data_IF_727731801053
#
_entry.id   IF_727731801053
#
_cell.length_a   1.000
_cell.length_b   1.000
_cell.length_c   1.000
_cell.angle_alpha   90.00
_cell.angle_beta   90.00
_cell.angle_gamma   90.00
#
_symmetry.space_group_name_H-M   'P 1'
#
loop_
_entity.id
_entity.type
_entity.pdbx_description
1 polymer ?
#
# COMPACT_ATOMS: atom_id res chain seq x y z
N UNK A 1 -42.32 34.44 -14.88
CA UNK A 1 -41.96 33.31 -14.14
C UNK A 1 -41.60 32.06 -14.92
N UNK A 2 -40.11 31.46 -15.40
CA UNK A 2 -40.26 30.15 -16.39
C UNK A 2 -40.07 29.27 -15.41
N UNK A 3 -40.90 28.38 -16.01
CA UNK A 3 -40.62 26.96 -15.35
C UNK A 3 -39.33 26.67 -14.99
N UNK A 4 -38.91 26.02 -14.15
CA UNK A 4 -38.04 25.03 -13.59
C UNK A 4 -37.71 23.65 -14.13
N UNK A 5 -37.28 23.62 -14.74
CA UNK A 5 -36.85 22.04 -15.84
C UNK A 5 -36.76 21.27 -14.61
N UNK A 6 -37.28 19.75 -14.80
CA UNK A 6 -37.01 18.75 -13.75
C UNK A 6 -36.03 18.21 -13.88
N UNK A 7 -34.79 18.20 -12.48
CA UNK A 7 -33.68 17.64 -13.00
C UNK A 7 -34.09 16.03 -12.71
N UNK A 8 -33.81 14.95 -14.35
CA UNK A 8 -33.46 13.91 -14.10
C UNK A 8 -32.40 13.48 -12.94
N UNK A 9 -32.75 13.30 -12.07
CA UNK A 9 -32.02 12.79 -11.31
C UNK A 9 -32.20 11.55 -11.02
N UNK A 10 -31.68 9.95 -11.83
CA UNK A 10 -31.42 9.01 -11.16
C UNK A 10 -31.07 8.90 -10.31
N UNK A 11 -31.33 8.34 -9.52
CA UNK A 11 -30.13 7.80 -8.49
C UNK A 11 -28.90 7.29 -8.92
N UNK A 12 -27.74 7.57 -8.32
CA UNK A 12 -26.53 6.86 -8.72
C UNK A 12 -26.37 5.82 -8.29
N UNK A 13 -26.44 4.91 -9.27
CA UNK A 13 -25.95 3.35 -9.40
C UNK A 13 -24.77 3.43 -8.42
N UNK A 14 -24.95 2.55 -7.79
CA UNK A 14 -23.94 2.47 -6.60
C UNK A 14 -22.83 1.72 -6.79
N UNK A 15 -22.32 1.22 -8.13
CA UNK A 15 -21.00 0.38 -8.22
C UNK A 15 -20.37 -0.28 -7.22
N UNK A 16 -20.49 -1.56 -6.86
CA UNK A 16 -19.75 -2.38 -6.05
C UNK A 16 -18.33 -2.16 -6.21
N UNK A 17 -17.71 -1.89 -4.77
CA UNK A 17 -16.10 -1.73 -4.77
C UNK A 17 -15.75 -2.89 -4.67
N UNK A 18 -14.71 -3.11 -5.79
CA UNK A 18 -13.97 -4.75 -5.56
C UNK A 18 -13.25 -4.83 -4.27
N UNK A 19 -12.85 -3.06 -3.86
CA UNK A 19 -12.74 -3.56 -2.71
C UNK A 19 -13.79 -3.51 -1.50
N UNK A 20 -13.92 -3.84 -0.41
CA UNK A 20 -15.26 -3.94 0.77
C UNK A 20 -15.03 -3.11 1.52
N UNK A 21 -14.16 -3.34 2.61
CA UNK A 21 -13.40 -2.93 3.63
C UNK A 21 -12.20 -3.21 3.67
N UNK A 22 -11.29 -2.66 4.69
CA UNK A 22 -10.05 -2.56 5.04
C UNK A 22 -9.51 -3.29 5.13
N UNK A 23 -9.50 -4.56 5.69
CA UNK A 23 -8.61 -6.09 4.96
C UNK A 23 -8.84 -6.57 3.82
N UNK A 24 -10.35 -6.15 2.97
CA UNK A 24 -9.74 -6.27 1.56
C UNK A 24 -8.78 -5.15 0.74
N UNK A 25 -9.02 -4.02 1.22
CA UNK A 25 -7.73 -2.84 0.99
C UNK A 25 -6.85 -3.60 1.25
N UNK A 26 -6.58 -4.47 2.54
CA UNK A 26 -5.31 -4.91 2.83
C UNK A 26 -4.66 -5.76 2.09
N UNK A 27 -5.80 -6.28 1.70
CA UNK A 27 -5.33 -7.60 0.70
C UNK A 27 -4.80 -7.70 -0.48
N UNK A 28 -5.46 -6.17 -0.77
CA UNK A 28 -4.65 -5.54 -2.36
C UNK A 28 -3.12 -5.01 -2.22
N UNK A 29 -3.54 -4.34 -1.09
CA UNK A 29 -1.52 -3.62 -0.63
C UNK A 29 -0.99 -4.95 -0.44
N UNK A 30 -1.06 -6.26 0.24
CA UNK A 30 -0.24 -7.54 -0.50
C UNK A 30 0.14 -8.10 -2.00
N UNK A 31 -1.35 -7.64 -2.51
CA UNK A 31 -1.12 -8.27 -3.74
C UNK A 31 -0.21 -7.17 -4.63
N UNK A 32 0.21 -6.24 -4.63
CA UNK A 32 0.51 -5.31 -5.26
C UNK A 32 1.68 -5.51 -4.63
N UNK A 33 2.40 -5.67 -3.34
CA UNK A 33 4.00 -5.76 -2.71
C UNK A 33 4.33 -7.23 -3.71
N UNK A 34 3.58 -7.99 -3.64
CA UNK A 34 3.88 -9.64 -4.28
C UNK A 34 4.12 -9.12 -5.79
N UNK A 35 3.24 -8.66 -6.84
CA UNK A 35 3.83 -8.22 -7.70
C UNK A 35 4.40 -7.67 -8.29
N UNK A 36 5.17 -6.24 -7.11
CA UNK A 36 6.14 -5.42 -7.36
C UNK A 36 7.64 -6.28 -7.49
N UNK A 37 7.45 -7.55 -6.15
CA UNK A 37 8.66 -8.36 -5.53
C UNK A 37 8.86 -9.49 -7.24
N UNK A 38 7.92 -9.77 -7.86
CA UNK A 38 7.51 -11.09 -8.94
C UNK A 38 8.71 -10.21 -9.95
N UNK A 39 8.02 -8.82 -10.16
CA UNK A 39 8.90 -8.10 -11.53
C UNK A 39 10.16 -7.71 -11.05
N UNK A 40 10.44 -7.49 -10.32
CA UNK A 40 11.84 -6.91 -9.48
C UNK A 40 12.82 -8.51 -9.62
N UNK A 41 12.18 -9.59 -9.42
CA UNK A 41 12.99 -10.93 -9.42
C UNK A 41 12.81 -11.51 -10.74
N UNK A 42 11.73 -11.43 -11.25
CA UNK A 42 11.62 -12.26 -12.66
C UNK A 42 11.57 -11.70 -13.87
N UNK A 43 11.67 -10.23 -13.98
CA UNK A 43 11.76 -9.23 -15.15
C UNK A 43 13.01 -7.75 -15.14
N UNK A 44 13.83 -8.49 -14.99
CA UNK A 44 15.25 -7.38 -14.55
C UNK A 44 15.45 -6.61 -15.18
N UNK A 45 14.78 -6.51 -16.90
CA UNK A 45 15.60 -5.86 -17.56
C UNK A 45 14.13 -4.93 -18.13
N UNK A 46 12.80 -4.94 -16.90
CA UNK A 46 11.96 -4.49 -17.41
C UNK A 46 11.53 -3.29 -16.80
N UNK A 47 12.78 -2.06 -17.21
CA UNK A 47 11.93 -0.55 -15.73
C UNK A 47 10.53 0.08 -15.88
N UNK A 48 10.00 0.30 -17.25
CA UNK A 48 8.46 0.47 -16.94
C UNK A 48 7.95 -0.12 -15.77
N UNK A 49 7.36 -1.41 -16.38
CA UNK A 49 7.17 -2.67 -15.35
C UNK A 49 7.38 -1.94 -13.56
N UNK A 50 8.51 -2.60 -13.50
CA UNK A 50 8.89 -1.90 -12.41
C UNK A 50 8.52 -1.10 -11.06
N UNK A 51 8.04 0.06 -11.93
CA UNK A 51 8.14 1.75 -11.92
C UNK A 51 6.64 1.56 -11.77
N UNK A 52 5.91 0.80 -12.29
CA UNK A 52 4.28 1.35 -12.43
C UNK A 52 4.01 0.39 -11.15
N UNK A 53 4.72 -1.12 -10.75
CA UNK A 53 4.20 -2.15 -9.70
C UNK A 53 4.40 -0.80 -8.76
N UNK A 54 5.63 -0.42 -8.42
CA UNK A 54 6.01 0.44 -6.93
C UNK A 54 5.29 1.62 -6.88
N UNK A 55 4.87 2.15 -8.43
CA UNK A 55 3.16 3.13 -7.86
C UNK A 55 2.51 2.33 -7.62
N UNK A 56 1.85 1.71 -7.68
CA UNK A 56 0.36 0.73 -7.38
C UNK A 56 0.84 0.37 -5.93
N UNK A 57 1.70 -0.05 -5.29
CA UNK A 57 2.10 -0.28 -4.12
C UNK A 57 1.77 0.73 -3.15
N UNK A 58 2.03 1.95 -3.71
CA UNK A 58 2.41 3.59 -2.83
C UNK A 58 0.68 3.88 -3.34
N UNK A 59 0.06 3.67 -3.83
CA UNK A 59 -1.34 4.05 -3.79
C UNK A 59 -2.09 3.46 -3.15
N UNK A 60 -1.67 1.91 -2.87
CA UNK A 60 -2.47 0.74 -2.25
C UNK A 60 -2.44 1.01 -0.86
N UNK A 61 -0.75 1.54 -0.73
CA UNK A 61 -0.91 2.22 1.08
C UNK A 61 -1.61 3.48 1.50
N UNK A 62 -1.84 4.03 0.76
CA UNK A 62 -2.31 5.37 0.80
C UNK A 62 -3.49 4.96 0.79
N UNK A 63 -4.40 4.54 -0.07
CA UNK A 63 -5.61 3.60 -0.03
C UNK A 63 -5.96 3.37 1.32
N UNK A 64 -5.60 2.65 1.58
CA UNK A 64 -5.53 1.54 3.00
C UNK A 64 -5.61 2.73 4.21
N UNK A 65 -4.80 3.70 4.57
CA UNK A 65 -4.70 4.99 5.25
C UNK A 65 -5.55 5.17 5.04
N UNK A 66 -6.61 5.82 4.48
CA UNK A 66 -7.44 6.98 3.91
C UNK A 66 -8.98 5.67 4.06
N UNK A 67 -8.58 4.32 4.13
CA UNK A 67 -9.63 3.34 4.70
C UNK A 67 -9.72 3.19 6.25
N UNK A 68 -8.91 3.18 6.77
CA UNK A 68 -8.59 2.99 7.72
C UNK A 68 -8.76 3.83 8.69
N UNK A 69 -8.22 5.19 8.48
CA UNK A 69 -8.90 6.82 8.63
C UNK A 69 -10.66 7.10 9.15
N UNK A 70 -11.07 6.26 7.68
CA UNK A 70 -12.51 6.43 7.57
C UNK A 70 -13.28 5.24 8.07
N UNK A 71 -12.49 4.48 8.95
CA UNK A 71 -13.41 3.43 9.44
C UNK A 71 -13.32 3.75 11.07
N UNK A 72 -11.87 4.22 11.66
CA UNK A 72 -11.86 4.98 12.91
C UNK A 72 -12.50 5.67 13.45
N UNK A 73 -12.61 7.13 12.13
CA UNK A 73 -13.77 7.96 12.33
C UNK A 73 -15.05 7.50 12.38
N UNK A 74 -15.35 7.00 12.02
CA UNK A 74 -17.03 6.01 11.49
C UNK A 74 -17.05 5.81 13.10
N UNK A 75 -16.46 4.77 13.58
CA UNK A 75 -16.45 3.98 15.43
C UNK A 75 -16.03 5.33 16.05
N UNK A 76 -15.73 6.17 15.96
CA UNK A 76 -15.87 7.39 17.18
C UNK A 76 -17.09 8.37 16.76
N UNK A 77 -17.56 8.07 15.86
CA UNK A 77 -19.05 8.96 15.39
C UNK A 77 -19.97 7.96 16.27
N UNK A 78 -20.05 6.79 16.16
CA UNK A 78 -20.64 5.83 16.51
C UNK A 78 -20.95 5.67 17.80
N UNK A 79 -20.04 5.82 18.88
CA UNK A 79 -19.52 6.09 19.77
C UNK A 79 -19.49 7.13 20.61
N UNK A 80 -19.82 8.81 19.86
CA UNK A 80 -20.21 9.69 20.55
C UNK A 80 -19.36 10.40 20.97
N UNK A 81 -17.53 9.50 20.55
CA UNK A 81 -16.62 10.77 20.52
C UNK A 81 -16.02 11.50 19.31
N UNK A 82 -15.24 12.38 19.50
CA UNK A 82 -14.38 12.91 18.65
C UNK A 82 -13.40 12.33 18.19
N UNK A 83 -13.17 12.53 16.98
CA UNK A 83 -11.60 11.75 16.20
C UNK A 83 -10.74 12.77 16.43
N UNK A 84 -9.80 11.87 17.15
CA UNK A 84 -8.30 12.52 16.87
C UNK A 84 -7.32 12.61 15.97
N UNK A 85 -7.15 13.20 14.71
CA UNK A 85 -7.06 13.00 13.65
C UNK A 85 -5.25 13.29 14.18
N UNK A 86 -4.41 13.87 14.91
CA UNK A 86 -3.63 14.32 15.12
C UNK A 86 -2.77 12.66 15.84
N UNK A 87 -3.56 12.22 16.74
CA UNK A 87 -3.45 10.74 17.38
C UNK A 87 -2.98 9.62 16.32
N UNK A 88 -4.49 9.75 15.47
CA UNK A 88 -4.05 8.52 14.31
C UNK A 88 -2.63 8.68 13.70
N UNK A 89 -2.64 10.29 13.21
CA UNK A 89 -1.40 10.11 12.11
C UNK A 89 0.39 10.14 13.17
N UNK A 90 -0.22 10.48 14.06
CA UNK A 90 1.00 10.20 15.63
C UNK A 90 1.38 8.66 15.10
N UNK A 91 0.15 7.86 15.60
CA UNK A 91 0.33 6.62 15.52
C UNK A 91 0.54 5.58 14.56
N UNK A 92 0.18 6.03 13.48
CA UNK A 92 0.18 5.55 11.95
C UNK A 92 2.10 5.91 11.79
N UNK A 93 2.80 7.19 12.16
CA UNK A 93 3.96 7.29 11.70
C UNK A 93 5.16 6.30 12.45
N UNK A 94 4.35 6.35 13.62
CA UNK A 94 5.04 5.15 14.41
C UNK A 94 5.02 3.95 13.96
N UNK A 95 3.82 3.03 13.48
CA UNK A 95 3.46 1.84 13.45
C UNK A 95 3.98 1.39 12.03
N UNK A 96 3.75 2.53 10.85
CA UNK A 96 3.97 2.12 9.74
C UNK A 96 5.33 3.17 8.78
N UNK A 97 6.16 3.44 9.21
CA UNK A 97 7.17 4.45 9.00
C UNK A 97 6.68 4.64 7.34
N UNK A 98 7.43 3.37 6.34
CA UNK A 98 7.33 4.13 5.26
C UNK A 98 6.21 4.36 4.55
N UNK A 99 4.99 4.87 5.08
CA UNK A 99 3.85 5.15 4.85
C UNK A 99 4.07 6.49 4.41
N UNK A 100 4.88 7.50 4.76
CA UNK A 100 5.19 9.05 4.39
C UNK A 100 5.58 8.72 3.21
N UNK A 101 6.29 7.86 2.39
CA UNK A 101 7.21 7.37 1.37
C UNK A 101 5.96 7.27 0.46
N UNK A 102 4.79 6.31 0.50
CA UNK A 102 4.31 5.84 -0.22
C UNK A 102 3.45 7.00 -0.65
N UNK A 103 2.71 7.94 0.33
CA UNK A 103 2.01 9.02 0.42
C UNK A 103 2.84 10.00 -0.90
N UNK A 104 3.84 10.30 -0.67
CA UNK A 104 4.74 11.36 -1.38
C UNK A 104 4.63 10.35 -2.64
N UNK A 105 5.19 9.32 -2.90
CA UNK A 105 5.20 8.45 -4.19
C UNK A 105 3.83 8.63 -5.20
N UNK A 106 2.93 8.07 -4.30
CA UNK A 106 1.44 8.01 -4.73
C UNK A 106 0.87 9.48 -5.14
N UNK A 107 1.11 10.82 -4.46
CA UNK A 107 0.83 11.78 -4.97
C UNK A 107 1.55 12.58 -6.15
N UNK A 108 3.05 12.44 -6.26
CA UNK A 108 3.46 12.58 -7.20
C UNK A 108 3.17 11.96 -8.78
N UNK A 109 2.62 10.59 -8.80
CA UNK A 109 1.98 9.77 -9.31
C UNK A 109 0.85 10.72 -10.05
N UNK A 110 0.14 11.27 -9.36
CA UNK A 110 -1.30 11.98 -9.51
C UNK A 110 -1.11 13.51 -9.94
N UNK A 111 0.00 14.17 -9.32
CA UNK A 111 0.64 15.85 -9.80
C UNK A 111 1.76 15.86 -10.13
N UNK A 112 2.12 16.88 -10.85
CA UNK A 112 2.89 16.63 -11.87
C UNK A 112 3.97 17.92 -10.85
N UNK A 113 3.74 17.92 -9.78
CA UNK A 113 4.56 18.87 -8.76
C UNK A 113 4.12 18.46 -7.65
N UNK A 114 4.73 17.70 -6.23
CA UNK A 114 4.35 17.66 -4.63
C UNK A 114 5.28 18.53 -3.81
N UNK A 115 4.39 19.16 -3.01
CA UNK A 115 5.23 20.23 -2.08
C UNK A 115 4.66 20.16 -0.55
N UNK A 116 4.26 18.99 -0.07
CA UNK A 116 3.51 18.65 1.26
C UNK A 116 4.82 17.74 2.14
N UNK A 117 6.06 18.68 3.00
CA UNK A 117 6.01 18.40 4.35
C UNK A 117 6.40 17.06 4.34
N UNK A 118 5.81 15.63 4.69
CA UNK A 118 6.27 14.59 5.37
C UNK A 118 7.50 13.74 4.77
N UNK A 119 7.85 13.78 3.59
CA UNK A 119 9.04 13.20 3.18
C UNK A 119 9.98 14.02 2.89
N UNK A 120 10.64 14.83 3.72
CA UNK A 120 11.55 15.70 3.73
C UNK A 120 12.81 15.10 3.20
N UNK A 121 13.53 15.65 2.07
CA UNK A 121 14.95 14.93 1.48
C UNK A 121 14.77 13.63 0.85
N UNK A 122 13.58 13.41 1.22
CA UNK A 122 13.54 12.08 0.13
C UNK A 122 13.45 12.33 -1.03
N UNK A 123 14.07 10.97 -1.45
CA UNK A 123 13.96 10.46 -3.35
C UNK A 123 13.98 8.98 -3.48
N UNK A 124 13.79 8.70 -4.57
CA UNK A 124 13.55 7.40 -5.18
C UNK A 124 14.33 7.31 -6.26
N UNK A 125 15.29 6.69 -6.47
CA UNK A 125 15.96 6.30 -7.90
C UNK A 125 15.64 4.99 -8.34
N UNK A 126 15.63 4.71 -9.77
CA UNK A 126 15.66 3.75 -10.42
C UNK A 126 17.00 3.39 -10.92
N UNK A 127 17.71 2.34 -10.71
CA UNK A 127 19.44 2.10 -11.13
C UNK A 127 19.19 0.90 -11.54
N UNK A 128 19.92 0.81 -12.37
CA UNK A 128 20.64 -0.39 -13.03
C UNK A 128 21.87 -1.02 -12.03
N UNK A 129 21.64 -2.66 -11.38
CA UNK A 129 22.62 -3.06 -10.44
C UNK A 129 23.42 -4.55 -11.83
N UNK A 130 24.48 -4.58 -11.70
CA UNK A 130 24.80 -5.37 -12.56
C UNK A 130 25.38 -6.54 -11.89
N UNK A 131 24.43 -7.49 -10.80
CA UNK A 131 24.26 -8.79 -10.19
C UNK A 131 25.54 -9.15 -9.71
N UNK A 132 25.88 -10.36 -9.54
CA UNK A 132 27.30 -10.84 -8.83
C UNK A 132 26.60 -12.24 -8.85
N UNK A 133 27.53 -12.69 -8.07
CA UNK A 133 27.58 -14.59 -7.90
C UNK A 133 25.77 -14.96 -7.93
N UNK A 134 25.42 -14.05 -6.46
CA UNK A 134 24.27 -14.85 -5.52
C UNK A 134 22.69 -13.97 -6.38
N UNK A 135 23.19 -12.94 -7.59
CA UNK A 135 21.54 -12.17 -7.64
C UNK A 135 22.48 -11.84 -9.00
N UNK A 136 21.17 -12.12 -9.80
CA UNK A 136 21.19 -11.71 -11.85
C UNK A 136 21.28 -9.93 -11.86
N UNK A 137 21.67 -9.43 -12.53
CA UNK A 137 21.43 -8.19 -13.19
C UNK A 137 20.03 -7.62 -13.18
N UNK A 138 19.97 -6.77 -12.82
CA UNK A 138 18.79 -6.02 -13.09
C UNK A 138 18.22 -4.23 -12.44
N UNK A 139 16.90 -3.97 -12.88
CA UNK A 139 16.87 -2.88 -12.53
C UNK A 139 16.29 -2.96 -10.78
N UNK A 140 16.50 -1.68 -10.03
CA UNK A 140 16.43 -1.90 -8.74
C UNK A 140 15.98 -0.53 -8.26
N UNK A 141 14.98 -0.42 -7.50
CA UNK A 141 14.42 0.92 -6.96
C UNK A 141 15.03 1.15 -5.57
N UNK A 142 15.64 2.21 -5.44
CA UNK A 142 16.87 2.53 -4.64
C UNK A 142 15.74 3.97 -3.59
N UNK A 143 15.51 3.77 -2.64
CA UNK A 143 15.17 4.80 -1.66
C UNK A 143 16.17 5.59 -0.58
N UNK A 144 15.78 7.06 -0.71
CA UNK A 144 17.15 7.91 -0.28
C UNK A 144 16.48 8.89 0.46
N UNK A 145 17.04 9.09 1.47
CA UNK A 145 17.03 10.58 2.47
C UNK A 145 17.76 10.92 2.52
N UNK A 146 17.99 12.25 2.64
CA UNK A 146 19.04 13.25 2.55
C UNK A 146 19.98 12.89 3.93
N UNK A 147 21.06 12.93 4.05
CA UNK A 147 22.18 12.24 4.64
C UNK A 147 22.23 10.79 4.89
N UNK A 148 21.41 10.21 4.49
CA UNK A 148 21.42 8.75 4.74
C UNK A 148 23.25 7.97 3.74
N UNK A 149 23.66 7.56 4.20
CA UNK A 149 24.90 7.04 3.79
C UNK A 149 24.89 6.24 2.59
N UNK A 150 23.45 5.09 2.44
CA UNK A 150 23.22 3.87 1.67
C UNK A 150 21.91 4.02 1.28
N UNK A 151 21.53 3.97 0.15
CA UNK A 151 19.98 4.02 -0.12
C UNK A 151 19.63 2.46 0.11
N UNK A 152 18.52 2.38 1.12
CA UNK A 152 18.11 1.25 1.09
C UNK A 152 16.79 0.59 -0.35
N UNK A 153 17.10 -0.80 -0.39
CA UNK A 153 16.27 -1.26 -1.66
C UNK A 153 14.91 -1.47 -1.01
N UNK A 154 14.20 -0.71 -2.42
CA UNK A 154 12.75 -0.56 -1.86
C UNK A 154 11.94 -1.62 -1.98
N UNK A 155 13.02 -3.14 -2.13
CA UNK A 155 11.75 -4.25 -1.69
C UNK A 155 11.71 -4.32 -0.55
N UNK A 156 12.54 -4.06 0.46
CA UNK A 156 12.67 -4.40 1.79
C UNK A 156 11.65 -3.42 2.68
N UNK A 157 11.32 -2.51 2.00
CA UNK A 157 10.82 -1.28 2.40
C UNK A 157 9.02 -1.62 2.23
N UNK A 158 8.78 -2.11 1.36
CA UNK A 158 7.41 -2.56 0.71
C UNK A 158 7.34 -3.58 1.02
N UNK A 159 8.32 -4.22 0.95
CA UNK A 159 8.25 -6.18 1.61
C UNK A 159 7.81 -5.95 2.68
N UNK A 160 7.88 -5.07 3.89
CA UNK A 160 7.36 -5.19 5.21
C UNK A 160 5.84 -4.68 5.21
N UNK A 161 5.73 -4.15 4.51
CA UNK A 161 4.58 -3.06 4.54
C UNK A 161 2.79 -3.55 4.73
N UNK A 162 3.00 -4.67 4.35
CA UNK A 162 1.62 -5.74 5.01
C UNK A 162 1.70 -6.58 5.76
N UNK A 163 2.83 -6.60 6.55
CA UNK A 163 2.62 -7.03 8.30
C UNK A 163 2.86 -5.64 9.13
N UNK A 164 3.46 -4.81 8.68
CA UNK A 164 3.51 -3.13 9.37
C UNK A 164 1.75 -2.54 9.92
N UNK A 165 1.15 -2.79 8.29
CA UNK A 165 0.04 -2.71 8.05
C UNK A 165 -0.77 -3.28 8.92
N UNK A 166 -1.11 -5.17 8.75
CA UNK A 166 -1.44 -5.63 9.41
C UNK A 166 -1.61 -5.45 11.57
N UNK A 167 -0.51 -5.41 11.63
CA UNK A 167 -0.25 -5.10 13.50
C UNK A 167 -1.55 -4.09 13.68
N UNK A 168 -0.72 -3.03 12.92
CA UNK A 168 -1.63 -1.56 13.09
C UNK A 168 -3.20 -1.16 12.81
N UNK A 169 -3.77 -2.09 12.23
CA UNK A 169 -4.64 -2.51 11.65
C UNK A 169 -5.36 -3.21 13.04
N UNK A 170 -4.97 -4.19 13.47
CA UNK A 170 -5.54 -5.10 14.40
C UNK A 170 -5.17 -4.13 15.73
N UNK A 171 -4.00 -3.07 16.33
CA UNK A 171 -3.84 -2.38 17.08
C UNK A 171 -5.28 -1.22 17.11
N UNK A 172 -5.65 -0.73 16.02
CA UNK A 172 -7.18 -0.15 15.64
C UNK A 172 -8.18 -0.72 15.68
N UNK A 173 -8.43 -2.10 16.34
CA UNK A 173 -9.15 -2.82 16.10
C UNK A 173 -9.97 -3.41 14.83
N UNK A 174 -9.66 -3.03 14.16
CA UNK A 174 -10.32 -2.93 12.86
C UNK A 174 -9.92 -4.30 11.85
N UNK A 175 -9.03 -5.05 12.33
CA UNK A 175 -9.11 -6.72 11.88
C UNK A 175 -8.86 -7.82 13.53
N UNK A 176 -8.66 -9.00 13.09
CA UNK A 176 -8.85 -9.89 14.66
C UNK A 176 -7.86 -10.82 13.64
N UNK A 177 -7.07 -11.45 14.87
CA UNK A 177 -6.44 -12.44 14.88
C UNK A 177 -4.62 -12.11 14.46
N UNK A 178 -3.76 -12.84 14.44
CA UNK A 178 -2.43 -12.95 13.65
C UNK A 178 -2.68 -12.53 12.40
N UNK A 179 -1.01 -12.24 12.10
CA UNK A 179 -0.93 -11.35 11.02
C UNK A 179 -1.44 -13.52 9.78
N UNK A 180 -2.25 -13.23 8.86
CA UNK A 180 -2.20 -14.48 8.10
C UNK A 180 -2.18 -14.22 6.20
N UNK A 181 -1.42 -14.98 5.73
CA UNK A 181 -1.47 -14.41 4.23
C UNK A 181 -2.76 -14.07 3.77
N UNK A 182 -3.35 -13.34 2.73
CA UNK A 182 -4.52 -13.59 1.81
C UNK A 182 -4.92 -14.40 1.07
N UNK A 183 -5.97 -15.15 1.15
CA UNK A 183 -6.78 -16.43 0.52
C UNK A 183 -5.76 -16.40 -0.84
N UNK A 184 -5.07 -15.18 -1.67
CA UNK A 184 -5.20 -15.40 -2.99
C UNK A 184 -3.85 -15.73 -2.78
N UNK A 185 -2.88 -15.34 -1.94
CA UNK A 185 -1.45 -16.01 -1.89
C UNK A 185 -1.49 -17.37 -0.77
N UNK A 186 -2.07 -17.80 -0.32
CA UNK A 186 -2.38 -19.08 -0.04
C UNK A 186 -2.80 -20.03 -0.93
N UNK A 187 -3.44 -19.79 -2.04
CA UNK A 187 -4.07 -20.47 -3.07
C UNK A 187 -2.75 -20.25 -4.36
N UNK A 188 -2.06 -18.77 -4.27
CA UNK A 188 -0.65 -19.16 -5.04
C UNK A 188 0.55 -19.89 -4.88
N UNK A 189 0.49 -20.04 -3.35
CA UNK A 189 1.53 -21.11 -2.86
C UNK A 189 1.09 -22.63 -2.76
N UNK A 190 0.20 -22.48 -3.17
CA UNK A 190 -1.11 -24.22 -3.18
C UNK A 190 -1.32 -25.17 -4.64
N UNK A 191 -0.97 -23.84 -5.24
CA UNK A 191 -0.69 -24.02 -6.67
C UNK A 191 1.27 -24.10 -7.12
N UNK A 192 1.74 -24.03 -6.34
CA UNK A 192 3.19 -23.85 -6.76
C UNK A 192 4.29 -25.26 -5.89
N UNK A 193 3.22 -25.23 -4.70
CA UNK A 193 3.47 -26.36 -4.12
C UNK A 193 2.98 -27.66 -3.87
N UNK A 194 2.08 -27.73 -4.57
CA UNK A 194 0.51 -28.61 -4.51
C UNK A 194 -0.12 -28.46 -3.38
N UNK A 195 -0.69 -30.00 -2.40
CA UNK A 195 -1.82 -30.16 -1.13
C UNK A 195 -0.54 -30.68 -0.53
N UNK A 196 -0.16 -29.82 0.60
CA UNK A 196 0.21 -30.99 1.82
C UNK A 196 -0.96 -31.37 2.08
N UNK A 197 -0.75 -32.66 1.79
CA UNK A 197 -1.87 -33.69 2.91
C UNK A 197 -2.24 -33.16 4.50
N UNK A 198 -3.15 -32.76 4.51
CA UNK A 198 -3.26 -32.00 5.90
C UNK A 198 -2.89 -33.47 7.04
N UNK A 199 -1.86 -33.39 8.08
CA UNK A 199 -1.38 -33.88 8.92
C UNK A 199 -2.33 -33.80 10.08
N UNK A 200 -3.71 -34.85 9.59
CA UNK A 200 -4.87 -34.89 10.75
C UNK A 200 -4.03 -35.42 12.44
#
# INVERSE_FOLDING_TARGET
MAPRTPRSGTDPIRHTAIVGDVAAMWSKLAWDVDVFRDIQTGYPHEQQPLAYAAINVCIAATSLRNWAETAVRSDARASGRAFDRQGFDSDLTVAVPAQAMCEAIANTAKHSRFADGEWPGGRVSLEWEEGDEDSPPGWILRYGVEGAVVPSLSVNRFGSLPETWWAHLRDLGLVEGDFHLPEWQQNKLRRIFGHSPSID
#
